data_IF_278579314540
#
_entry.id   IF_278579314540
#
_cell.length_a   1.000
_cell.length_b   1.000
_cell.length_c   1.000
_cell.angle_alpha   90.00
_cell.angle_beta   90.00
_cell.angle_gamma   90.00
#
_symmetry.space_group_name_H-M   'P 1'
#
loop_
_entity.id
_entity.type
_entity.pdbx_description
1 polymer ?
#
# COMPACT_ATOMS: atom_id res chain seq x y z
N UNK A 1 4.10 -3.84 -13.84
CA UNK A 1 4.42 -2.59 -13.69
C UNK A 1 3.55 -2.20 -12.55
N UNK A 2 4.29 -2.45 -11.76
CA UNK A 2 4.26 -2.05 -9.78
C UNK A 2 5.70 -1.93 -9.52
N UNK A 3 5.93 -0.53 -9.40
CA UNK A 3 7.29 -1.11 -8.74
C UNK A 3 7.45 -1.68 -7.89
N UNK A 4 8.20 -2.64 -7.65
CA UNK A 4 8.25 -3.77 -6.33
C UNK A 4 8.22 -2.68 -4.73
N UNK A 5 7.53 -3.27 -4.26
CA UNK A 5 7.82 -3.15 -2.78
C UNK A 5 8.69 -2.95 -1.76
N UNK A 6 9.52 -2.29 -2.54
CA UNK A 6 10.78 -1.60 -2.27
C UNK A 6 10.64 -0.85 -1.22
N UNK A 7 10.71 -0.78 0.27
CA UNK A 7 10.77 0.20 1.13
C UNK A 7 11.87 0.63 1.17
N UNK A 8 12.04 2.05 0.14
CA UNK A 8 13.23 2.19 0.13
C UNK A 8 13.69 3.16 1.62
N UNK A 9 14.60 2.08 2.52
CA UNK A 9 15.14 2.86 3.51
C UNK A 9 16.44 3.45 3.22
N UNK A 10 16.33 5.05 4.53
CA UNK A 10 17.03 5.98 4.54
C UNK A 10 17.50 7.22 3.91
N UNK A 11 17.05 7.54 2.91
CA UNK A 11 16.95 9.10 2.10
C UNK A 11 16.26 9.92 2.33
N UNK A 12 15.09 9.69 3.05
CA UNK A 12 13.79 10.63 3.85
C UNK A 12 13.49 9.76 4.90
N UNK A 13 12.84 10.77 5.88
CA UNK A 13 12.59 10.22 7.02
C UNK A 13 11.33 9.78 6.86
N UNK A 14 11.02 9.03 5.87
CA UNK A 14 9.53 8.09 5.79
C UNK A 14 10.03 6.90 6.94
N UNK A 15 9.25 7.18 7.84
CA UNK A 15 8.79 6.04 8.93
C UNK A 15 8.23 5.01 8.51
N UNK A 16 8.59 4.00 8.63
CA UNK A 16 7.91 2.65 7.83
C UNK A 16 6.18 2.57 8.48
N UNK A 17 5.50 2.84 7.48
CA UNK A 17 4.09 2.75 8.07
C UNK A 17 3.97 1.87 9.33
N UNK A 18 4.20 0.55 8.88
CA UNK A 18 4.17 -0.53 9.90
C UNK A 18 4.71 -0.53 11.02
N UNK A 19 5.96 0.49 11.22
CA UNK A 19 6.44 0.73 12.26
C UNK A 19 6.42 1.87 12.81
N UNK A 20 5.28 2.42 12.90
CA UNK A 20 4.94 3.67 13.38
C UNK A 20 3.57 3.06 14.22
N UNK A 21 2.67 1.89 14.15
CA UNK A 21 1.78 1.71 15.09
C UNK A 21 2.04 0.00 16.01
N UNK A 22 1.86 0.38 17.19
CA UNK A 22 2.26 -0.50 18.33
C UNK A 22 1.29 -1.85 17.70
N UNK A 23 1.68 -2.58 18.15
CA UNK A 23 1.43 -4.42 17.64
C UNK A 23 -0.24 -4.67 17.92
N UNK A 24 -0.55 -4.18 19.30
CA UNK A 24 -1.87 -4.04 19.96
C UNK A 24 -2.54 -2.74 19.79
N UNK A 25 -2.26 -2.30 18.67
CA UNK A 25 -2.99 -1.00 18.57
C UNK A 25 -4.40 -1.41 17.58
N UNK A 26 -5.66 -0.89 17.99
CA UNK A 26 -6.69 -1.39 17.48
C UNK A 26 -7.03 -0.92 15.97
N UNK A 27 -6.51 0.36 15.36
CA UNK A 27 -5.79 0.36 13.99
C UNK A 27 -5.64 -0.57 13.23
N UNK A 28 -4.62 -1.81 13.45
CA UNK A 28 -4.48 -2.91 12.95
C UNK A 28 -5.41 -3.59 12.48
N UNK A 29 -6.44 -3.88 13.07
CA UNK A 29 -7.38 -4.62 12.89
C UNK A 29 -8.09 -3.97 11.35
N UNK A 30 -8.41 -2.41 11.49
CA UNK A 30 -8.76 -2.15 10.28
C UNK A 30 -7.90 -2.17 8.95
N UNK A 31 -6.68 -1.78 9.73
CA UNK A 31 -5.67 -2.52 8.38
C UNK A 31 -5.27 -3.82 7.72
N UNK A 32 -5.80 -4.73 8.40
CA UNK A 32 -6.04 -6.31 8.03
C UNK A 32 -7.38 -6.18 7.07
N UNK A 33 -8.37 -5.82 7.34
CA UNK A 33 -9.75 -5.69 6.77
C UNK A 33 -9.31 -5.25 5.52
N UNK A 34 -8.73 -3.65 5.23
CA UNK A 34 -8.41 -2.92 4.00
C UNK A 34 -7.41 -3.57 3.46
N UNK A 35 -6.02 -4.46 3.86
CA UNK A 35 -5.71 -5.34 3.12
C UNK A 35 -6.14 -6.35 2.42
N UNK A 36 -7.11 -7.20 3.07
CA UNK A 36 -8.08 -7.88 2.66
C UNK A 36 -8.65 -7.51 1.10
N UNK A 37 -8.87 -6.36 1.37
CA UNK A 37 -10.34 -5.84 0.41
C UNK A 37 -8.66 -5.65 -0.60
N UNK A 38 -8.15 -4.63 -0.37
CA UNK A 38 -7.26 -4.28 -1.32
C UNK A 38 -6.76 -5.83 -2.26
N UNK A 39 -5.94 -6.88 -1.66
CA UNK A 39 -5.99 -7.92 -2.04
C UNK A 39 -6.73 -8.87 -3.06
N UNK A 40 -8.22 -8.57 -2.76
CA UNK A 40 -8.77 -9.64 -3.06
C UNK A 40 -9.11 -8.47 -4.92
N UNK A 41 -9.24 -6.96 -4.84
CA UNK A 41 -9.23 -6.26 -5.67
C UNK A 41 -8.00 -6.06 -7.04
N UNK A 42 -7.05 -6.46 -6.70
CA UNK A 42 -5.86 -7.00 -6.92
C UNK A 42 -6.15 -7.18 -8.25
N UNK A 43 -6.65 -8.01 -8.62
CA UNK A 43 -6.26 -8.72 -10.21
C UNK A 43 -7.87 -7.80 -11.20
N UNK A 44 -8.46 -7.25 -10.97
CA UNK A 44 -9.19 -5.89 -11.60
C UNK A 44 -8.14 -4.64 -11.45
N UNK A 45 -7.35 -4.12 -10.80
CA UNK A 45 -6.61 -3.13 -10.84
C UNK A 45 -5.54 -3.62 -11.61
N UNK A 46 -4.75 -4.50 -11.62
CA UNK A 46 -3.85 -5.02 -13.15
C UNK A 46 -4.74 -5.42 -14.33
N UNK A 47 -5.90 -5.29 -14.49
CA UNK A 47 -6.78 -5.16 -15.91
C UNK A 47 -7.07 -3.72 -16.20
N UNK A 48 -7.23 -3.02 -15.29
CA UNK A 48 -7.90 -1.45 -15.64
C UNK A 48 -6.43 -0.59 -15.84
N UNK A 49 -5.52 -1.09 -15.25
CA UNK A 49 -4.00 -0.28 -14.95
C UNK A 49 -3.05 -0.92 -15.80
N UNK A 50 -3.34 -1.59 -16.78
CA UNK A 50 -2.55 -2.54 -18.02
C UNK A 50 -1.64 -1.18 -18.64
N UNK A 51 -0.74 -1.58 -18.73
CA UNK A 51 0.80 -0.36 -19.44
C UNK A 51 0.07 0.78 -20.25
N UNK A 52 0.51 1.88 -19.54
CA UNK A 52 0.10 3.00 -20.58
C UNK A 52 1.75 4.01 -19.97
N UNK A 53 2.75 3.72 -20.77
CA UNK A 53 3.65 4.64 -20.91
C UNK A 53 4.24 5.04 -19.57
N UNK A 54 4.12 5.07 -18.46
CA UNK A 54 4.23 5.71 -17.05
C UNK A 54 4.34 4.99 -15.93
N UNK A 55 4.64 4.13 -14.91
CA UNK A 55 4.42 3.53 -13.92
C UNK A 55 3.83 3.98 -12.89
N UNK A 56 2.48 3.84 -12.87
CA UNK A 56 1.86 4.89 -11.87
C UNK A 56 1.79 4.27 -10.57
N UNK A 57 1.57 5.26 -9.73
CA UNK A 57 1.81 4.85 -8.05
C UNK A 57 0.24 4.00 -8.37
N UNK A 58 0.26 2.64 -7.23
CA UNK A 58 -0.93 2.09 -7.26
C UNK A 58 -1.85 2.44 -6.19
N UNK A 59 -3.15 2.34 -6.65
CA UNK A 59 -4.28 2.85 -6.12
C UNK A 59 -4.33 2.29 -4.37
N UNK A 60 -4.17 0.62 -4.46
CA UNK A 60 -4.20 0.32 -3.05
C UNK A 60 -3.05 1.47 -1.78
N UNK A 61 -2.02 1.29 -2.66
CA UNK A 61 -0.85 2.69 -1.75
C UNK A 61 -1.06 3.92 -1.11
N UNK A 62 -2.29 4.27 -1.94
CA UNK A 62 -2.67 5.57 -1.54
C UNK A 62 -4.18 5.03 -0.77
N UNK A 63 -4.34 4.62 -1.02
CA UNK A 63 -5.70 4.43 0.28
C UNK A 63 -4.85 3.32 1.24
N UNK A 64 -3.84 3.02 1.96
CA UNK A 64 -3.24 2.31 2.35
C UNK A 64 -2.52 3.72 3.04
N UNK A 65 -1.93 4.59 2.18
CA UNK A 65 -1.37 5.77 3.46
C UNK A 65 -2.43 6.67 3.79
N UNK A 66 -3.94 6.89 3.44
CA UNK A 66 -4.70 7.44 3.79
C UNK A 66 -5.34 7.10 5.16
N UNK A 67 -4.83 6.01 5.87
CA UNK A 67 -4.76 5.06 7.29
C UNK A 67 -4.38 5.47 8.07
N UNK A 68 -3.33 6.74 7.72
CA UNK A 68 -2.27 6.91 8.99
C UNK A 68 -2.30 8.22 9.49
#
# INVERSE_FOLDING_TARGET
MRGSDEVTGALFSHSDPEGGIPSRHPLRAIGSVVNDALHFLEAGFDRLYAARDRPSIAPDRLIRASLL
#
